data_IF_531226955481
#
_entry.id   IF_531226955481
#
_cell.length_a   1.000
_cell.length_b   1.000
_cell.length_c   1.000
_cell.angle_alpha   90.00
_cell.angle_beta   90.00
_cell.angle_gamma   90.00
#
_symmetry.space_group_name_H-M   'P 1'
#
loop_
_entity.id
_entity.type
_entity.pdbx_description
1 polymer ?
#
# COMPACT_ATOMS: atom_id res chain seq x y z
N UNK A 1 9.79 -26.57 0.39
CA UNK A 1 10.15 -25.50 1.04
C UNK A 1 8.45 -24.71 1.48
N UNK A 2 8.80 -24.32 2.30
CA UNK A 2 7.29 -23.30 2.46
C UNK A 2 6.30 -22.93 1.49
N UNK A 3 7.53 -22.72 0.31
CA UNK A 3 6.93 -21.68 -1.09
C UNK A 3 7.38 -22.36 -1.90
N UNK A 4 7.14 -23.50 -2.05
CA UNK A 4 7.86 -24.30 -3.43
C UNK A 4 6.68 -24.22 -4.64
N UNK A 5 7.51 -23.88 -5.85
CA UNK A 5 6.98 -23.60 -7.08
C UNK A 5 6.11 -22.23 -7.44
N UNK A 6 6.23 -21.63 -5.82
CA UNK A 6 6.29 -20.03 -6.09
C UNK A 6 7.09 -19.09 -7.53
N UNK A 7 6.52 -18.52 -8.19
CA UNK A 7 7.53 -17.84 -9.50
C UNK A 7 7.26 -16.29 -9.26
N UNK A 8 6.48 -15.82 -8.48
CA UNK A 8 5.96 -13.82 -7.87
C UNK A 8 5.58 -14.52 -6.84
N UNK A 9 6.09 -13.01 -6.29
CA UNK A 9 6.30 -12.47 -5.29
C UNK A 9 5.23 -11.40 -5.67
N UNK A 10 4.12 -11.06 -4.83
CA UNK A 10 2.85 -9.96 -5.31
C UNK A 10 3.12 -9.18 -3.56
N UNK A 11 3.52 -7.96 -3.73
CA UNK A 11 3.47 -7.10 -2.24
C UNK A 11 2.38 -6.16 -2.17
N UNK A 12 1.75 -6.14 -1.38
CA UNK A 12 1.23 -4.76 -0.65
C UNK A 12 2.35 -3.98 -0.71
N UNK A 13 1.43 -2.18 -0.44
CA UNK A 13 2.59 -1.79 -0.87
C UNK A 13 2.34 0.27 0.78
N UNK A 14 1.34 0.00 0.90
CA UNK A 14 0.47 1.43 1.50
C UNK A 14 1.57 0.10 2.86
N UNK A 15 2.02 0.68 4.07
CA UNK A 15 2.43 0.34 4.89
C UNK A 15 3.60 -0.86 5.07
N UNK A 16 3.33 -2.32 3.90
CA UNK A 16 4.57 -3.50 3.97
C UNK A 16 5.67 -2.84 3.29
N UNK A 17 5.57 -2.19 2.23
CA UNK A 17 6.73 -1.42 1.43
C UNK A 17 7.36 0.19 2.10
N UNK A 18 6.22 1.03 2.35
CA UNK A 18 6.44 2.00 2.54
C UNK A 18 5.88 2.66 3.81
N UNK A 19 6.78 3.28 4.27
CA UNK A 19 5.84 4.21 5.55
C UNK A 19 5.31 5.92 4.87
N UNK A 20 3.86 5.39 4.71
CA UNK A 20 2.91 5.94 4.41
C UNK A 20 2.95 7.33 5.55
N UNK A 21 3.08 6.93 6.81
CA UNK A 21 2.68 7.74 8.24
C UNK A 21 3.18 9.16 7.80
N UNK A 22 4.54 8.80 7.80
CA UNK A 22 5.68 9.44 8.42
C UNK A 22 5.84 10.25 6.86
N UNK A 23 5.54 9.78 5.41
CA UNK A 23 5.89 10.67 4.59
C UNK A 23 4.70 11.58 4.13
N UNK A 24 3.27 11.13 4.23
CA UNK A 24 2.33 12.34 4.31
C UNK A 24 1.93 13.36 5.19
N UNK A 25 2.38 12.92 6.57
CA UNK A 25 3.11 13.86 7.31
C UNK A 25 4.17 15.05 7.31
N UNK A 26 5.36 14.22 6.15
CA UNK A 26 6.42 15.12 5.96
C UNK A 26 5.89 16.40 4.78
N UNK A 27 5.29 15.56 4.19
CA UNK A 27 4.23 16.54 2.56
C UNK A 27 3.35 17.35 3.06
N UNK A 28 2.90 16.92 3.73
CA UNK A 28 1.84 18.07 4.31
C UNK A 28 2.05 19.48 5.54
N UNK A 29 2.95 19.01 6.34
CA UNK A 29 3.71 20.11 6.77
C UNK A 29 3.98 21.52 6.35
N UNK A 30 4.46 21.66 5.46
CA UNK A 30 4.72 22.91 4.45
C UNK A 30 3.10 23.48 4.30
N UNK A 31 2.24 22.98 3.98
CA UNK A 31 0.99 22.66 3.46
C UNK A 31 0.04 23.48 4.43
N UNK A 32 0.36 22.75 6.02
CA UNK A 32 -1.01 23.19 7.06
C UNK A 32 -0.26 24.16 7.82
N UNK A 33 0.74 24.82 7.33
CA UNK A 33 1.84 26.15 7.58
C UNK A 33 1.09 27.10 7.09
N UNK A 34 1.19 26.92 5.85
CA UNK A 34 0.21 28.12 5.17
C UNK A 34 -0.66 28.40 5.31
N UNK A 35 -1.95 27.51 5.64
CA UNK A 35 -2.99 27.69 5.68
C UNK A 35 -3.54 28.04 6.85
N UNK A 36 -2.58 28.51 8.08
CA UNK A 36 -2.77 28.60 9.46
C UNK A 36 -3.29 27.34 10.23
N UNK A 37 -3.08 26.66 9.78
CA UNK A 37 -2.78 25.02 10.50
C UNK A 37 -1.31 24.71 11.22
N UNK A 38 -0.62 25.39 11.22
CA UNK A 38 0.78 25.30 11.60
C UNK A 38 0.80 24.56 13.07
N UNK A 39 -0.15 25.10 13.74
CA UNK A 39 -0.14 23.83 15.31
C UNK A 39 -0.40 22.71 15.24
N UNK A 40 -1.32 21.98 14.06
CA UNK A 40 -1.62 20.47 14.00
C UNK A 40 -0.03 20.01 13.91
N UNK A 41 -0.56 18.26 14.57
CA UNK A 41 0.55 17.56 14.52
C UNK A 41 0.39 17.20 12.90
N UNK A 42 1.49 16.92 12.24
CA UNK A 42 1.17 16.25 11.27
C UNK A 42 0.98 15.06 10.76
N UNK A 43 1.19 14.19 11.44
CA UNK A 43 0.68 12.56 11.92
C UNK A 43 -0.47 12.40 11.90
N UNK A 44 -0.98 13.50 12.78
CA UNK A 44 -2.59 13.28 13.51
C UNK A 44 -3.61 13.67 11.57
N UNK A 45 -3.03 14.59 10.86
CA UNK A 45 -3.56 14.98 9.46
C UNK A 45 -3.39 13.82 8.41
N UNK A 46 -2.04 13.04 8.68
CA UNK A 46 -2.01 12.24 7.83
C UNK A 46 -2.98 10.79 8.34
N UNK A 47 -2.97 10.87 9.34
CA UNK A 47 -3.92 9.53 10.12
C UNK A 47 -5.59 10.00 9.88
N UNK A 48 -5.84 11.01 9.70
CA UNK A 48 -7.33 11.56 9.41
C UNK A 48 -7.73 11.39 7.79
N UNK A 49 -6.23 11.82 6.84
CA UNK A 49 -6.65 11.04 5.78
C UNK A 49 -6.71 9.58 5.13
N UNK A 50 -6.18 9.26 6.16
CA UNK A 50 -5.82 7.65 6.05
C UNK A 50 -7.20 7.00 6.81
N UNK A 51 -7.82 7.68 7.50
CA UNK A 51 -9.21 6.88 7.99
C UNK A 51 -10.06 6.87 7.08
N UNK A 52 -10.37 7.72 5.72
CA UNK A 52 -11.00 7.73 4.63
C UNK A 52 -10.64 7.27 3.56
N UNK A 53 -9.26 6.25 3.64
CA UNK A 53 -8.89 5.33 2.90
C UNK A 53 -10.27 4.32 2.37
N UNK A 54 -10.30 3.10 3.41
CA UNK A 54 -11.45 2.14 3.12
C UNK A 54 -12.85 2.13 2.96
N UNK A 55 -13.58 3.63 3.74
CA UNK A 55 -14.85 3.85 3.60
C UNK A 55 -14.71 4.18 1.86
N UNK A 56 -13.48 4.99 1.45
CA UNK A 56 -14.12 5.56 -0.28
C UNK A 56 -13.68 4.32 -1.26
N UNK A 57 -13.21 3.54 -0.85
CA UNK A 57 -13.10 2.20 -1.61
C UNK A 57 -14.30 1.38 -1.33
N UNK A 58 -14.77 1.56 -0.39
CA UNK A 58 -16.21 0.53 -0.17
C UNK A 58 -17.22 1.09 -1.20
N UNK A 59 -17.32 2.23 -1.49
CA UNK A 59 -18.29 2.76 -2.57
C UNK A 59 -18.01 1.51 -3.85
N UNK A 60 -16.97 1.50 -4.02
CA UNK A 60 -15.97 0.96 -5.48
C UNK A 60 -16.72 -0.44 -5.12
N UNK A 61 -16.01 -0.96 -4.29
CA UNK A 61 -16.39 -2.45 -3.46
C UNK A 61 -17.74 -3.02 -3.64
N UNK A 62 -18.79 -2.10 -2.79
CA UNK A 62 -19.80 -2.93 -2.84
C UNK A 62 -20.81 -1.92 -4.29
N UNK A 63 -20.17 -2.07 -5.74
CA UNK A 63 -20.75 -1.13 -6.57
C UNK A 63 -21.80 -0.17 -6.61
N UNK A 64 -21.49 0.77 -5.28
CA UNK A 64 -22.43 1.82 -5.26
C UNK A 64 -21.58 2.63 -5.95
N UNK A 65 -20.79 2.79 -6.70
CA UNK A 65 -19.79 3.42 -7.19
C UNK A 65 -18.83 2.46 -8.25
N UNK A 66 -18.82 3.16 -9.63
CA UNK A 66 -17.80 2.91 -10.37
C UNK A 66 -16.83 2.75 -10.43
N UNK A 67 -16.04 1.74 -11.09
CA UNK A 67 -14.56 2.14 -10.76
C UNK A 67 -13.41 3.44 -10.58
N UNK A 68 -13.41 3.61 -9.73
CA UNK A 68 -12.58 5.22 -9.68
C UNK A 68 -11.17 4.43 -9.26
N UNK A 69 -9.78 5.36 -9.57
CA UNK A 69 -8.54 5.22 -9.26
C UNK A 69 -8.07 5.86 -8.05
N UNK A 70 -7.53 5.82 -7.40
CA UNK A 70 -6.86 5.61 -5.98
C UNK A 70 -6.77 7.12 -5.87
N UNK A 71 -5.89 8.03 -6.86
CA UNK A 71 -6.04 9.04 -6.92
C UNK A 71 -6.73 9.93 -6.70
N UNK A 72 -7.69 9.70 -7.52
CA UNK A 72 -9.28 10.40 -7.36
C UNK A 72 -9.66 10.33 -6.13
N UNK A 73 -9.51 9.26 -5.45
CA UNK A 73 -10.61 8.92 -3.95
C UNK A 73 -9.57 9.57 -3.32
N UNK A 74 -8.02 9.83 -3.51
CA UNK A 74 -7.40 10.52 -2.10
C UNK A 74 -7.41 11.62 -2.44
N UNK A 75 -8.09 12.40 -3.71
CA UNK A 75 -7.91 13.72 -3.82
C UNK A 75 -9.45 14.27 -3.21
N UNK A 76 -10.53 13.53 -3.35
CA UNK A 76 -11.82 13.56 -2.88
C UNK A 76 -11.85 13.30 -0.90
N UNK A 77 -10.87 12.48 -0.44
CA UNK A 77 -10.68 11.94 0.94
C UNK A 77 -9.84 13.19 1.41
N UNK A 78 -8.86 14.00 0.88
CA UNK A 78 -8.18 15.19 1.19
C UNK A 78 -8.85 16.57 1.39
N UNK A 79 -9.60 16.37 0.86
CA UNK A 79 -11.08 17.65 0.81
C UNK A 79 -11.91 17.28 1.62
N UNK A 80 -12.26 16.30 2.39
CA UNK A 80 -13.11 15.80 3.11
C UNK A 80 -12.39 16.30 4.39
N UNK A 81 -11.28 15.94 4.77
CA UNK A 81 -10.41 15.92 5.79
C UNK A 81 -9.86 17.15 6.23
N UNK A 82 -9.80 18.70 5.15
CA UNK A 82 -9.33 19.85 5.55
C UNK A 82 -10.17 20.56 6.57
N UNK A 83 -11.68 20.16 6.44
CA UNK A 83 -12.47 21.09 7.40
C UNK A 83 -12.13 20.54 8.72
N UNK A 84 -11.26 19.46 9.01
CA UNK A 84 -11.15 18.78 10.61
C UNK A 84 -9.69 19.57 11.25
N UNK A 85 -9.48 20.71 10.28
CA UNK A 85 -8.36 21.25 10.94
C UNK A 85 -8.18 22.40 9.90
N UNK A 86 -9.66 23.08 9.95
CA UNK A 86 -9.98 24.87 10.04
C UNK A 86 -9.66 25.01 8.86
N UNK A 87 -9.15 24.23 7.73
CA UNK A 87 -9.14 24.70 6.18
C UNK A 87 -10.27 24.08 5.49
N UNK A 88 -11.00 25.49 4.93
CA UNK A 88 -12.12 25.64 3.82
C UNK A 88 -11.38 24.90 2.18
N UNK A 89 -11.85 23.74 1.92
CA UNK A 89 -11.17 23.21 0.37
C UNK A 89 -11.23 24.13 -1.03
N UNK A 90 -12.57 24.91 -0.44
CA UNK A 90 -12.86 25.95 -1.40
C UNK A 90 -12.27 27.34 -1.24
N UNK A 91 -10.95 27.65 0.12
CA UNK A 91 -10.39 28.83 -0.36
C UNK A 91 -8.35 28.22 -1.06
N UNK A 92 -8.35 26.81 -0.59
CA UNK A 92 -6.92 26.35 -1.50
C UNK A 92 -7.08 26.66 -2.87
N UNK A 93 -6.14 27.16 -3.56
CA UNK A 93 -6.32 26.70 -4.91
C UNK A 93 -6.06 25.27 -5.42
N UNK A 94 -7.03 24.93 -6.29
CA UNK A 94 -6.71 23.61 -6.80
C UNK A 94 -5.35 22.78 -7.19
N UNK A 95 -4.74 23.32 -8.06
CA UNK A 95 -3.15 23.20 -7.58
C UNK A 95 -2.29 22.62 -6.76
N UNK A 96 -2.38 24.06 -5.38
CA UNK A 96 -1.91 23.36 -4.25
C UNK A 96 -2.72 21.80 -4.00
N UNK A 97 -4.28 21.55 -3.97
CA UNK A 97 -4.63 20.80 -3.42
C UNK A 97 -4.23 19.50 -3.96
N UNK A 98 -3.66 19.49 -5.53
CA UNK A 98 -3.85 18.25 -6.58
C UNK A 98 -2.01 17.94 -5.99
N UNK A 99 -1.23 19.07 -5.67
CA UNK A 99 0.14 18.85 -5.47
C UNK A 99 0.55 17.79 -4.06
N UNK A 100 -0.47 19.02 -2.91
CA UNK A 100 -0.85 17.89 -2.21
C UNK A 100 -0.96 16.53 -2.18
N UNK A 101 -2.17 15.84 -3.11
CA UNK A 101 -2.49 14.61 -3.35
C UNK A 101 -1.04 14.00 -3.90
N UNK A 102 -0.28 14.08 -4.06
CA UNK A 102 0.92 13.60 -4.81
C UNK A 102 1.76 13.37 -3.93
N UNK A 103 1.67 13.41 -2.41
CA UNK A 103 2.18 13.16 -1.35
C UNK A 103 2.16 11.51 -1.53
N UNK A 104 1.24 10.96 -1.91
CA UNK A 104 1.20 9.33 -1.66
C UNK A 104 2.12 8.99 -2.60
N UNK A 105 2.09 9.63 -3.87
CA UNK A 105 3.66 9.43 -4.92
C UNK A 105 4.56 9.16 -4.43
N UNK A 106 5.07 10.06 -3.01
CA UNK A 106 6.43 10.62 -2.73
C UNK A 106 6.55 10.25 -1.30
N UNK A 107 6.32 8.88 -1.33
CA UNK A 107 6.74 7.60 0.02
C UNK A 107 8.20 7.33 0.12
N UNK A 108 8.38 6.71 1.18
CA UNK A 108 9.82 6.22 1.38
C UNK A 108 9.89 4.84 1.82
N UNK A 109 10.57 3.65 1.32
CA UNK A 109 10.44 2.79 1.43
C UNK A 109 11.03 2.42 3.40
N UNK A 110 10.81 1.44 4.04
CA UNK A 110 11.43 1.43 4.86
C UNK A 110 12.87 0.63 4.81
N UNK A 111 14.10 0.55 5.77
CA UNK A 111 15.07 0.71 5.42
C UNK A 111 15.59 -0.76 4.95
N UNK A 112 15.09 -1.73 5.03
CA UNK A 112 15.29 -3.19 4.63
C UNK A 112 14.74 -3.59 3.12
N UNK A 113 13.50 -3.22 3.15
CA UNK A 113 12.92 -3.06 1.57
C UNK A 113 13.84 -3.20 0.40
N UNK A 114 14.66 -1.73 0.46
CA UNK A 114 15.22 -1.60 -1.13
C UNK A 114 16.79 -3.32 -1.02
N UNK A 115 17.13 -3.45 -0.13
CA UNK A 115 18.00 -4.48 0.09
C UNK A 115 17.43 -6.50 0.17
N UNK A 116 16.00 -6.82 0.76
CA UNK A 116 15.02 -7.62 0.44
C UNK A 116 14.65 -7.76 -0.80
N UNK A 117 14.07 -6.60 -1.77
CA UNK A 117 13.61 -6.53 -2.85
C UNK A 117 14.31 -6.92 -3.74
N UNK A 118 15.95 -6.38 -3.64
CA UNK A 118 17.25 -6.55 -4.94
C UNK A 118 17.10 -8.04 -4.66
N UNK A 119 17.20 -8.99 -3.73
CA UNK A 119 17.86 -10.22 -3.20
C UNK A 119 16.41 -11.23 -3.48
N UNK A 120 15.38 -11.03 -3.49
CA UNK A 120 14.05 -11.62 -4.15
C UNK A 120 14.18 -11.50 -5.59
N UNK A 121 14.36 -10.39 -5.97
CA UNK A 121 14.00 -10.16 -7.45
C UNK A 121 14.80 -11.33 -8.33
N UNK A 122 16.50 -11.07 -8.02
CA UNK A 122 17.28 -12.75 -8.81
C UNK A 122 16.94 -13.86 -8.35
N UNK A 123 15.31 -14.36 -8.01
CA UNK A 123 14.76 -15.42 -8.00
C UNK A 123 13.25 -15.50 -8.76
N UNK A 124 12.49 -14.71 -8.46
CA UNK A 124 10.97 -14.49 -8.07
C UNK A 124 10.77 -13.25 -8.97
N UNK A 125 9.35 -13.37 -10.20
CA UNK A 125 9.01 -12.14 -10.30
C UNK A 125 8.51 -11.13 -9.07
N UNK A 126 8.99 -9.80 -9.31
CA UNK A 126 8.20 -9.14 -7.94
C UNK A 126 7.44 -7.78 -8.92
N UNK A 127 6.24 -7.93 -7.97
CA UNK A 127 5.26 -6.62 -8.37
C UNK A 127 4.51 -6.27 -7.28
N UNK A 128 4.06 -4.97 -7.41
CA UNK A 128 2.61 -4.76 -6.15
C UNK A 128 1.80 -5.56 -6.85
N UNK A 129 0.84 -5.50 -5.65
CA UNK A 129 -0.44 -6.14 -5.68
C UNK A 129 -0.71 -5.05 -4.89
N UNK A 130 -1.65 -4.03 -5.40
CA UNK A 130 -1.77 -2.51 -4.20
C UNK A 130 -3.18 -1.99 -4.66
N UNK A 131 -3.29 -1.42 -4.07
CA UNK A 131 -4.65 -0.95 -4.29
C UNK A 131 -4.15 0.79 -5.34
N UNK A 132 -2.94 0.96 -5.45
CA UNK A 132 -2.81 1.93 -5.66
C UNK A 132 -2.81 1.77 -7.53
N UNK A 133 -3.23 2.80 -7.86
CA UNK A 133 -3.10 3.03 -8.92
C UNK A 133 -1.75 3.43 -9.83
N UNK A 134 -1.67 2.84 -11.53
CA UNK A 134 -0.07 2.73 -12.13
C UNK A 134 0.93 3.64 -12.06
N UNK A 135 0.77 5.20 -11.83
CA UNK A 135 1.36 6.21 -12.04
C UNK A 135 1.79 6.53 -10.14
N UNK A 136 0.75 6.15 -9.45
CA UNK A 136 0.97 6.16 -8.56
C UNK A 136 2.23 5.29 -7.91
N UNK A 137 1.99 4.13 -8.47
CA UNK A 137 3.23 2.95 -8.05
C UNK A 137 4.04 3.71 -8.53
N UNK A 138 4.33 4.13 -9.52
CA UNK A 138 5.35 4.17 -10.69
C UNK A 138 6.23 5.38 -9.95
N UNK A 139 5.30 6.38 -10.01
CA UNK A 139 6.11 7.54 -8.98
C UNK A 139 7.15 6.93 -7.93
N UNK A 140 6.14 6.56 -7.21
CA UNK A 140 7.10 5.95 -5.98
C UNK A 140 8.36 5.11 -6.00
N UNK A 141 8.05 4.23 -7.08
CA UNK A 141 9.27 3.11 -7.69
C UNK A 141 10.39 4.07 -8.53
N UNK A 142 10.16 4.81 -8.79
CA UNK A 142 10.97 5.76 -9.61
C UNK A 142 11.83 6.83 -8.37
N UNK A 143 11.36 7.72 -7.29
CA UNK A 143 11.85 7.87 -6.38
C UNK A 143 12.45 7.54 -5.34
N UNK A 144 12.23 6.18 -4.98
CA UNK A 144 13.11 5.49 -4.43
C UNK A 144 13.84 3.91 -5.00
N UNK A 145 14.07 4.24 -6.12
CA UNK A 145 14.39 3.29 -6.85
C UNK A 145 13.68 1.71 -6.64
N UNK A 146 12.78 1.35 -6.48
CA UNK A 146 12.09 0.19 -5.65
C UNK A 146 12.00 -0.55 -7.38
N UNK A 147 12.80 -1.72 -7.18
CA UNK A 147 12.86 -2.45 -8.48
C UNK A 147 12.29 -3.61 -8.83
N UNK A 148 10.79 -3.08 -9.40
CA UNK A 148 9.69 -3.78 -9.67
C UNK A 148 9.98 -4.40 -11.03
N UNK A 149 9.16 -5.66 -11.39
CA UNK A 149 9.90 -6.60 -12.65
C UNK A 149 8.58 -6.04 -13.38
N UNK A 150 7.31 -5.75 -12.85
CA UNK A 150 6.00 -4.99 -13.53
C UNK A 150 5.00 -4.63 -12.32
N UNK A 151 4.15 -3.24 -12.91
CA UNK A 151 3.53 -2.48 -11.85
C UNK A 151 1.77 -2.79 -12.37
N UNK A 152 1.40 -3.53 -11.29
CA UNK A 152 0.12 -3.41 -11.72
C UNK A 152 -1.00 -3.13 -10.85
N UNK A 153 -1.28 -1.93 -11.41
CA UNK A 153 -1.66 -0.89 -10.14
C UNK A 153 -3.76 -1.69 -10.39
N UNK A 154 -4.62 -1.07 -9.43
CA UNK A 154 -5.65 -1.81 -9.40
C UNK A 154 -6.80 -1.42 -10.53
N UNK A 155 -6.24 -0.62 -11.37
CA UNK A 155 -7.04 -0.34 -12.85
C UNK A 155 -7.03 -1.46 -13.48
N UNK A 156 -5.84 -1.62 -13.93
CA UNK A 156 -5.52 -3.44 -14.55
C UNK A 156 -6.76 -4.34 -14.09
N UNK A 157 -6.83 -4.62 -12.88
CA UNK A 157 -7.81 -5.55 -12.61
C UNK A 157 -9.42 -5.24 -12.55
N UNK A 158 -9.82 -3.77 -12.43
CA UNK A 158 -10.55 -3.23 -12.00
C UNK A 158 -11.24 -3.10 -10.79
N UNK A 159 -10.80 -3.54 -9.68
CA UNK A 159 -11.08 -3.85 -8.40
C UNK A 159 -10.02 -3.73 -7.11
N UNK A 160 -10.65 -3.38 -5.67
CA UNK A 160 -10.10 -3.43 -4.99
C UNK A 160 -9.68 -4.45 -3.94
N UNK A 161 -8.28 -4.45 -3.30
CA UNK A 161 -8.90 -5.75 -1.88
C UNK A 161 -9.74 -5.02 -0.85
N UNK A 162 -10.59 -6.01 -0.37
CA UNK A 162 -9.98 -7.36 -0.23
C UNK A 162 -10.76 -8.14 -1.61
N UNK A 163 -11.34 -7.39 -2.44
CA UNK A 163 -11.99 -8.36 -3.17
C UNK A 163 -11.68 -9.64 -4.12
N UNK A 164 -11.98 -10.77 -3.86
CA UNK A 164 -11.64 -11.84 -4.55
C UNK A 164 -10.60 -11.31 -6.13
N UNK A 165 -11.62 -10.60 -7.19
CA UNK A 165 -10.81 -10.21 -8.35
C UNK A 165 -9.97 -9.44 -8.06
N UNK A 166 -9.38 -8.70 -6.79
CA UNK A 166 -8.30 -8.42 -6.98
C UNK A 166 -6.67 -9.10 -7.02
N UNK A 167 -7.12 -10.25 -6.44
CA UNK A 167 -6.24 -11.34 -6.58
C UNK A 167 -6.36 -12.29 -7.88
N UNK A 168 -7.49 -13.03 -8.06
CA UNK A 168 -7.56 -14.03 -9.12
C UNK A 168 -7.21 -13.01 -10.52
N UNK A 169 -7.20 -11.76 -10.61
CA UNK A 169 -7.29 -11.35 -11.81
C UNK A 169 -5.51 -10.93 -12.08
N UNK A 170 -5.04 -10.62 -10.77
CA UNK A 170 -3.82 -10.16 -11.22
C UNK A 170 -3.08 -11.72 -11.46
N UNK A 171 -3.45 -12.64 -10.68
CA UNK A 171 -2.95 -14.39 -11.32
C UNK A 171 -3.36 -14.58 -13.12
N UNK A 172 -4.70 -14.08 -13.09
CA UNK A 172 -5.00 -14.08 -14.65
C UNK A 172 -4.10 -13.18 -15.44
N UNK A 173 -3.72 -12.30 -15.45
CA UNK A 173 -2.75 -11.11 -16.00
C UNK A 173 -1.47 -11.38 -15.88
N UNK A 174 -0.98 -12.28 -14.73
CA UNK A 174 0.32 -12.80 -14.86
C UNK A 174 0.43 -14.45 -15.91
N UNK A 175 -0.65 -14.74 -16.08
CA UNK A 175 -0.80 -16.20 -16.66
C UNK A 175 -0.04 -16.87 -15.72
N UNK A 176 -0.63 -16.63 -14.42
CA UNK A 176 -0.02 -17.72 -13.25
C UNK A 176 -1.39 -18.39 -12.25
N UNK A 177 -1.11 -19.13 -12.34
CA UNK A 177 -1.82 -20.13 -11.32
C UNK A 177 -2.09 -19.25 -10.28
N UNK A 178 -3.53 -19.21 -9.04
CA UNK A 178 -2.86 -18.66 -7.52
C UNK A 178 -2.04 -19.15 -6.68
N UNK A 179 -1.86 -20.62 -6.78
CA UNK A 179 -1.00 -21.55 -6.08
C UNK A 179 0.37 -21.02 -6.28
N UNK A 180 1.06 -20.77 -7.56
CA UNK A 180 2.15 -20.04 -7.77
C UNK A 180 2.62 -18.49 -7.74
N UNK A 181 1.68 -17.69 -6.57
CA UNK A 181 1.75 -16.46 -6.17
C UNK A 181 1.98 -16.51 -4.89
N UNK A 182 2.46 -15.42 -4.15
CA UNK A 182 2.80 -15.17 -2.80
C UNK A 182 2.49 -13.55 -2.86
N UNK A 183 1.37 -13.46 -2.10
CA UNK A 183 1.39 -12.01 -1.65
C UNK A 183 2.14 -11.95 -0.05
N UNK A 184 2.92 -11.23 -0.08
CA UNK A 184 3.69 -10.21 0.47
C UNK A 184 3.25 -8.96 1.47
N UNK A 185 2.41 -8.92 2.51
CA UNK A 185 1.95 -8.18 3.12
C UNK A 185 2.39 -8.41 4.83
N UNK A 186 2.19 -6.71 5.49
CA UNK A 186 1.76 -6.43 6.91
C UNK A 186 0.70 -7.11 7.39
N UNK A 187 -0.71 -6.89 6.97
CA UNK A 187 -1.90 -6.73 7.11
C UNK A 187 -2.84 -8.37 6.95
N UNK A 188 -2.72 -9.00 7.91
CA UNK A 188 -3.75 -9.94 8.16
C UNK A 188 -4.52 -10.36 7.72
N UNK A 189 -5.50 -9.59 7.50
CA UNK A 189 -6.69 -9.23 6.75
C UNK A 189 -6.09 -9.52 4.65
N UNK A 190 -5.44 -8.90 4.40
CA UNK A 190 -4.66 -9.03 2.87
C UNK A 190 -4.54 -10.14 2.99
N UNK A 191 -3.44 -11.11 3.54
CA UNK A 191 -3.25 -12.39 3.32
C UNK A 191 -4.46 -13.56 3.92
N UNK A 192 -5.22 -13.05 4.47
CA UNK A 192 -6.61 -14.08 4.87
C UNK A 192 -7.07 -14.35 3.35
N UNK A 193 -7.56 -12.89 2.83
CA UNK A 193 -8.38 -12.69 1.83
C UNK A 193 -7.07 -13.37 0.63
N UNK A 194 -6.13 -13.12 0.50
CA UNK A 194 -5.32 -14.01 -0.70
C UNK A 194 -4.77 -14.99 -0.56
N UNK A 195 -5.14 -15.92 0.37
CA UNK A 195 -5.18 -17.62 0.69
C UNK A 195 -6.74 -17.92 0.78
N UNK A 196 -7.36 -17.62 0.81
CA UNK A 196 -8.73 -17.65 0.46
C UNK A 196 -9.21 -17.80 -1.20
N UNK A 197 -8.32 -16.88 -1.86
CA UNK A 197 -7.92 -17.14 -3.26
C UNK A 197 -7.24 -18.64 -4.14
N UNK A 198 -6.57 -18.99 -3.35
CA UNK A 198 -5.34 -19.58 -3.44
C UNK A 198 -4.29 -19.23 -3.75
N UNK A 199 -3.97 -18.00 -2.77
CA UNK A 199 -2.47 -17.35 -3.07
C UNK A 199 -1.60 -18.28 -2.00
N UNK A 200 -0.32 -18.04 -1.71
CA UNK A 200 0.48 -18.70 -0.69
C UNK A 200 1.07 -17.00 -0.06
N UNK A 201 0.89 -17.23 1.11
CA UNK A 201 1.24 -15.81 2.01
C UNK A 201 2.45 -16.00 2.70
N UNK A 202 2.84 -14.96 2.61
CA UNK A 202 4.08 -14.31 3.89
C UNK A 202 3.78 -12.97 4.33
N UNK A 203 3.79 -13.43 6.05
CA UNK A 203 3.66 -12.15 6.55
C UNK A 203 4.81 -11.38 7.11
N UNK A 204 5.06 -9.88 7.16
CA UNK A 204 6.02 -8.89 7.26
C UNK A 204 5.01 -8.15 8.16
N UNK A 205 5.66 -8.38 9.84
CA UNK A 205 5.17 -7.09 10.63
C UNK A 205 5.97 -5.79 10.48
N UNK A 206 4.67 -4.86 10.54
CA UNK A 206 5.45 -3.25 10.37
C UNK A 206 4.67 -3.24 11.50
N UNK A 207 5.70 -3.08 12.89
CA UNK A 207 4.74 -2.15 13.90
C UNK A 207 4.52 -1.61 14.49
N UNK A 208 5.35 -0.23 13.52
CA UNK A 208 5.55 1.34 13.94
C UNK A 208 4.36 2.00 12.45
N UNK A 209 3.95 0.90 11.52
CA UNK A 209 3.36 1.93 10.51
C UNK A 209 1.84 2.91 10.92
N UNK A 210 1.51 2.62 11.70
CA UNK A 210 0.68 3.57 12.64
C UNK A 210 1.25 4.39 13.90
N UNK A 211 2.52 4.38 14.06
CA UNK A 211 3.12 4.70 15.22
C UNK A 211 3.17 4.14 16.22
N UNK A 212 3.52 4.36 17.14
CA UNK A 212 4.40 3.58 18.69
C UNK A 212 3.03 2.90 19.12
N UNK A 213 1.77 3.51 19.26
CA UNK A 213 0.64 3.09 19.54
C UNK A 213 -0.32 1.86 18.58
N UNK A 214 0.56 1.53 18.13
CA UNK A 214 -0.19 -0.01 17.01
C UNK A 214 -0.59 -0.60 17.79
N UNK A 215 -1.72 -1.46 17.75
CA UNK A 215 -2.28 -2.13 17.74
C UNK A 215 -2.92 -4.03 17.29
N UNK A 216 -2.73 -3.38 16.11
CA UNK A 216 -3.02 -4.17 14.99
C UNK A 216 -1.81 -4.95 14.37
N UNK A 217 -1.99 -5.98 13.77
CA UNK A 217 -1.33 -6.48 12.73
C UNK A 217 0.70 -6.67 12.97
N UNK A 218 0.50 -7.05 14.74
CA UNK A 218 2.05 -7.12 15.28
C UNK A 218 2.21 -8.40 15.43
N UNK A 219 1.12 -9.37 15.01
CA UNK A 219 1.77 -10.89 14.71
C UNK A 219 0.58 -11.83 13.84
N UNK A 220 1.33 -12.97 12.85
CA UNK A 220 0.26 -13.61 12.56
C UNK A 220 -0.92 -14.03 13.08
N UNK A 221 -1.75 -13.57 12.60
CA UNK A 221 -3.32 -14.07 13.39
C UNK A 221 -3.54 -15.68 12.52
N UNK A 222 -2.70 -15.86 11.82
CA UNK A 222 -2.91 -17.41 11.10
C UNK A 222 -1.47 -18.33 10.57
N UNK A 223 -1.71 -19.52 10.24
CA UNK A 223 -0.57 -19.96 10.16
C UNK A 223 -0.13 -19.89 8.33
N UNK A 224 0.34 -18.46 7.71
CA UNK A 224 0.63 -17.77 7.31
C UNK A 224 2.11 -18.98 6.34
N UNK A 225 2.11 -18.94 5.66
CA UNK A 225 2.90 -20.27 4.55
C UNK A 225 4.71 -19.76 5.21
N UNK A 226 4.58 -18.69 5.41
CA UNK A 226 5.77 -17.66 5.54
C UNK A 226 5.74 -16.64 6.71
N UNK A 227 6.39 -16.96 7.98
CA UNK A 227 6.48 -15.24 9.04
C UNK A 227 7.89 -14.88 8.40
N UNK A 228 8.25 -14.06 8.54
CA UNK A 228 9.51 -13.32 8.28
C UNK A 228 9.26 -11.78 8.73
N UNK A 229 10.97 -11.21 9.75
CA UNK A 229 10.76 -10.30 10.34
C UNK A 229 11.00 -8.66 9.74
N UNK A 230 11.57 -8.93 8.36
CA UNK A 230 11.58 -8.17 7.53
C UNK A 230 11.60 -8.28 6.14
N UNK A 231 11.73 -7.65 5.05
CA UNK A 231 12.43 -8.02 3.53
C UNK A 231 13.60 -8.76 3.69
N UNK A 232 14.86 -8.68 4.54
CA UNK A 232 16.07 -9.09 4.47
C UNK A 232 16.04 -10.47 5.10
N UNK A 233 15.40 -10.62 5.99
CA UNK A 233 14.71 -12.18 6.68
C UNK A 233 13.85 -13.31 5.74
N UNK A 234 12.98 -12.68 5.12
CA UNK A 234 12.24 -13.02 4.27
C UNK A 234 13.46 -13.22 2.68
N UNK A 235 13.62 -12.70 2.25
CA UNK A 235 14.96 -12.75 1.30
C UNK A 235 15.83 -14.62 1.72
N UNK A 236 16.19 -14.25 3.33
CA UNK A 236 17.26 -15.13 3.41
C UNK A 236 16.43 -16.50 3.42
N UNK A 237 15.17 -16.71 3.86
CA UNK A 237 14.34 -17.88 3.98
C UNK A 237 14.02 -18.76 2.87
N UNK A 238 13.72 -17.85 2.01
CA UNK A 238 13.25 -18.17 0.48
C UNK A 238 14.43 -18.32 -0.40
N UNK A 239 15.78 -18.21 0.52
CA UNK A 239 17.40 -18.45 -0.38
C UNK A 239 17.67 -19.91 0.09
N UNK A 240 17.31 -20.28 1.44
CA UNK A 240 17.50 -21.74 1.54
C UNK A 240 17.02 -22.98 1.10
#
# INVERSE_FOLDING_TARGET
MALDGVRALVFDVFGTVVDWRSGVAHEAEPFLKRHGAGSVIPTAFADAWRRRYSPAMEEVRSGRRPFTRLDVLHRENLEAVLPEFGIDPASVPATELDELNLAWHRLEPWPDVMAGLTRLKARYIIAPLSNGNIVLMLNMAKRSRIPWDAILGAEVVQAYKPAPEAYLRTADVLAMKPDEICLVAAHNGDLAAARACGLRTAFVPRPTEHGVAQTTDLHPDQAWDLVASDFIDLAERLQS
#
